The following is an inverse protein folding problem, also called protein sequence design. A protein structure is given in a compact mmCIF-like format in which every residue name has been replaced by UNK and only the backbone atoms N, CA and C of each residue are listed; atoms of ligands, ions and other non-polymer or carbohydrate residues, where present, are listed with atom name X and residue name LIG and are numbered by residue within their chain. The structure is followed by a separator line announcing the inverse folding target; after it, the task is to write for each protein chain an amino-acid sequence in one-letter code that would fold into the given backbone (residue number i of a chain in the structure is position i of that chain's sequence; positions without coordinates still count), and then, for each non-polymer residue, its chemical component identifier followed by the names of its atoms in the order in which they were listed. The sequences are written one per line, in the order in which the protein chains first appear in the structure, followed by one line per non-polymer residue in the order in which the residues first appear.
data_IF_019007965061
#
_entry.id   IF_019007965061
#
_cell.length_a   1.000
_cell.length_b   1.000
_cell.length_c   1.000
_cell.angle_alpha   90.00
_cell.angle_beta   90.00
_cell.angle_gamma   90.00
#
_symmetry.space_group_name_H-M   'P 1'
#
loop_
_entity.id
_entity.type
_entity.pdbx_description
1 polymer ?
#
# COMPACT_ATOMS: atom_id res chain seq x y z
N UNK A 1 -66.96 -8.50 -66.66
CA UNK A 1 -65.69 -8.52 -66.61
C UNK A 1 -65.75 -7.79 -64.89
N UNK A 2 -65.54 -8.85 -64.08
CA UNK A 2 -65.52 -8.75 -62.24
C UNK A 2 -63.80 -9.15 -62.08
N UNK A 3 -63.52 -8.08 -61.80
CA UNK A 3 -61.83 -7.60 -60.97
C UNK A 3 -61.86 -8.01 -59.78
N UNK A 4 -61.37 -9.48 -59.37
CA UNK A 4 -60.67 -9.88 -58.33
C UNK A 4 -59.53 -9.39 -57.34
N UNK A 5 -59.81 -8.61 -56.26
CA UNK A 5 -59.30 -8.15 -55.41
C UNK A 5 -58.48 -9.50 -54.46
N UNK A 6 -56.79 -9.96 -54.20
CA UNK A 6 -56.55 -10.65 -53.77
C UNK A 6 -56.29 -9.72 -52.21
N UNK A 7 -56.25 -10.26 -50.85
CA UNK A 7 -55.76 -9.61 -49.77
C UNK A 7 -54.38 -9.72 -49.57
N UNK A 8 -53.65 -9.07 -49.52
CA UNK A 8 -51.88 -9.11 -48.81
C UNK A 8 -52.34 -9.30 -47.33
N UNK A 9 -52.18 -10.58 -46.89
CA UNK A 9 -51.52 -10.94 -45.48
C UNK A 9 -50.34 -10.55 -44.93
N UNK A 10 -50.66 -9.35 -43.92
CA UNK A 10 -49.83 -8.79 -42.81
C UNK A 10 -49.03 -9.94 -42.17
N UNK A 11 -47.84 -10.23 -42.71
CA UNK A 11 -47.01 -11.37 -42.33
C UNK A 11 -46.41 -10.57 -40.83
N UNK A 12 -46.37 -10.60 -39.58
CA UNK A 12 -45.98 -10.30 -38.39
C UNK A 12 -45.21 -10.42 -38.68
N UNK A 13 -44.01 -9.95 -38.53
CA UNK A 13 -42.55 -9.92 -37.54
C UNK A 13 -42.10 -9.90 -36.51
N UNK A 14 -42.49 -10.90 -35.73
CA UNK A 14 -42.08 -11.19 -34.26
C UNK A 14 -40.19 -10.32 -34.59
N UNK A 15 -40.03 -9.47 -33.84
CA UNK A 15 -38.86 -8.45 -33.60
C UNK A 15 -38.61 -9.41 -31.93
N UNK A 16 -37.82 -10.47 -31.84
CA UNK A 16 -37.76 -11.27 -30.16
C UNK A 16 -36.64 -10.34 -30.15
N UNK A 17 -36.27 -9.16 -29.06
CA UNK A 17 -35.76 -8.48 -28.46
C UNK A 17 -35.10 -9.50 -27.75
N UNK A 18 -33.76 -9.58 -27.58
CA UNK A 18 -32.78 -10.65 -27.04
C UNK A 18 -32.24 -9.66 -25.88
N UNK A 19 -32.67 -9.47 -25.05
CA UNK A 19 -32.65 -8.90 -23.72
C UNK A 19 -30.90 -9.31 -23.21
N UNK A 20 -29.76 -9.21 -23.76
CA UNK A 20 -28.25 -9.36 -23.13
C UNK A 20 -28.94 -8.28 -21.81
N UNK A 21 -29.10 -9.21 -20.44
CA UNK A 21 -28.77 -9.07 -19.33
C UNK A 21 -27.27 -8.94 -19.01
N UNK A 22 -27.20 -7.91 -19.23
CA UNK A 22 -25.38 -7.49 -19.77
C UNK A 22 -25.33 -7.53 -17.52
N UNK A 23 -24.81 -8.73 -16.95
CA UNK A 23 -24.70 -8.58 -15.83
C UNK A 23 -23.33 -7.18 -15.35
N UNK A 24 -24.11 -6.56 -14.65
CA UNK A 24 -22.96 -5.66 -14.23
C UNK A 24 -22.56 -5.83 -12.83
N UNK A 25 -21.30 -6.68 -12.92
CA UNK A 25 -20.63 -6.46 -12.29
C UNK A 25 -20.35 -5.33 -11.39
N UNK A 26 -21.18 -4.64 -10.21
CA UNK A 26 -20.66 -4.07 -9.72
C UNK A 26 -19.60 -4.52 -8.73
N UNK A 27 -18.05 -3.77 -8.61
CA UNK A 27 -17.30 -3.93 -7.87
C UNK A 27 -18.03 -3.70 -6.17
N UNK A 28 -18.37 -4.47 -5.65
CA UNK A 28 -18.41 -3.72 -4.17
C UNK A 28 -16.71 -3.25 -4.02
N UNK A 29 -17.09 -2.17 -3.45
CA UNK A 29 -15.86 -1.29 -2.20
C UNK A 29 -15.80 -2.22 -1.47
N UNK A 30 -14.63 -2.62 -1.32
CA UNK A 30 -13.94 -2.46 -0.06
C UNK A 30 -14.24 -2.19 0.99
N UNK A 31 -14.50 -1.29 2.01
CA UNK A 31 -14.75 -0.13 3.14
C UNK A 31 -13.52 -0.58 4.11
N UNK A 32 -12.91 0.25 4.32
CA UNK A 32 -11.65 0.05 5.75
C UNK A 32 -12.08 0.71 6.71
N UNK A 33 -11.88 0.46 7.83
CA UNK A 33 -12.17 0.73 9.26
C UNK A 33 -11.47 2.05 8.97
N UNK A 34 -11.56 3.80 9.22
CA UNK A 34 -10.85 4.89 9.69
C UNK A 34 -11.71 5.44 10.59
N UNK A 35 -12.12 4.71 11.61
CA UNK A 35 -12.47 5.11 12.66
C UNK A 35 -11.49 5.27 13.74
N UNK A 36 -11.45 6.47 14.68
CA UNK A 36 -10.13 6.23 15.46
C UNK A 36 -10.13 5.24 16.49
N UNK A 37 -10.80 4.66 16.94
CA UNK A 37 -10.92 3.77 18.10
C UNK A 37 -10.30 2.07 17.41
N UNK A 38 -10.31 1.98 16.40
CA UNK A 38 -9.61 0.46 15.66
C UNK A 38 -9.88 -0.30 16.53
N UNK A 39 -11.37 -0.72 17.01
CA UNK A 39 -11.70 -2.18 17.38
C UNK A 39 -11.10 -3.16 17.02
N UNK A 40 -10.49 -3.52 15.46
CA UNK A 40 -10.61 -4.85 15.16
C UNK A 40 -8.83 -4.38 14.88
N UNK A 41 -7.90 -3.89 15.59
CA UNK A 41 -6.50 -3.47 15.70
C UNK A 41 -6.09 -4.82 16.90
N UNK A 42 -4.77 -5.32 15.75
CA UNK A 42 -4.20 -6.48 16.27
C UNK A 42 -3.73 -6.26 17.70
N UNK A 43 -3.54 -7.14 18.70
CA UNK A 43 -2.44 -6.90 19.70
C UNK A 43 -1.86 -7.94 20.04
N UNK A 44 -0.47 -7.93 20.45
CA UNK A 44 0.98 -8.81 20.50
C UNK A 44 0.75 -9.17 22.00
N UNK A 45 1.33 -10.24 22.27
CA UNK A 45 2.12 -10.84 23.32
C UNK A 45 3.52 -10.22 23.69
N UNK A 46 3.80 -9.65 25.25
CA UNK A 46 5.04 -9.48 25.00
C UNK A 46 6.15 -10.68 25.31
N UNK A 47 7.68 -10.96 24.09
CA UNK A 47 8.22 -11.07 24.07
C UNK A 47 9.61 -11.34 24.58
N UNK A 48 9.99 -12.37 25.59
CA UNK A 48 11.29 -11.86 26.56
C UNK A 48 12.51 -11.96 26.05
N UNK A 49 12.07 -12.40 24.40
CA UNK A 49 13.64 -12.01 23.56
C UNK A 49 13.97 -11.10 23.28
N UNK A 50 12.82 -10.29 22.96
CA UNK A 50 12.99 -8.90 22.23
C UNK A 50 13.25 -7.70 23.45
N UNK A 51 12.50 -8.06 24.48
CA UNK A 51 13.22 -6.93 25.70
C UNK A 51 14.55 -7.38 26.54
N UNK A 52 15.07 -8.57 25.77
CA UNK A 52 16.63 -9.13 26.61
C UNK A 52 17.30 -8.48 25.72
N UNK A 53 16.56 -8.31 24.08
CA UNK A 53 17.76 -8.01 23.09
C UNK A 53 18.30 -5.85 23.34
N UNK A 54 17.35 -5.53 23.84
CA UNK A 54 17.70 -4.07 24.18
C UNK A 54 19.22 -3.64 24.77
N UNK A 55 19.49 -3.01 24.24
CA UNK A 55 21.17 -2.54 25.20
C UNK A 55 21.03 -2.24 26.05
N UNK A 56 22.35 -2.85 26.93
CA UNK A 56 22.40 -2.34 28.10
C UNK A 56 21.89 -0.57 28.41
N UNK A 57 21.01 -0.07 29.36
CA UNK A 57 20.98 1.27 29.62
C UNK A 57 20.48 2.15 28.34
N UNK A 58 19.84 1.49 27.27
CA UNK A 58 19.32 2.11 26.55
C UNK A 58 17.95 2.59 27.04
N UNK A 59 18.19 4.10 26.08
CA UNK A 59 16.77 5.25 27.02
C UNK A 59 15.40 5.55 25.53
N UNK A 60 14.98 4.64 25.82
CA UNK A 60 13.30 5.67 25.07
C UNK A 60 13.13 6.95 24.85
N UNK A 61 12.94 7.80 24.04
CA UNK A 61 12.13 8.89 23.87
C UNK A 61 11.36 9.27 24.86
N UNK A 62 10.49 8.13 25.41
CA UNK A 62 9.79 8.14 26.78
C UNK A 62 9.73 7.25 27.15
N UNK A 63 9.41 7.07 28.62
CA UNK A 63 9.77 5.94 29.59
C UNK A 63 8.65 5.63 29.55
N UNK A 64 9.09 3.70 29.34
CA UNK A 64 8.34 3.08 28.90
C UNK A 64 7.16 3.06 27.83
N UNK A 65 7.24 3.70 26.85
CA UNK A 65 6.92 3.87 25.71
C UNK A 65 7.96 4.23 24.33
N UNK A 66 7.47 3.14 23.49
CA UNK A 66 7.55 2.70 22.47
C UNK A 66 7.13 4.15 21.50
N UNK A 67 8.13 5.67 20.85
CA UNK A 67 7.88 6.76 19.93
C UNK A 67 7.64 6.09 18.73
N UNK A 68 6.76 6.29 17.92
CA UNK A 68 7.45 6.10 16.59
C UNK A 68 6.79 7.44 15.77
N UNK A 69 7.74 7.83 14.95
CA UNK A 69 6.92 8.69 13.71
C UNK A 69 6.94 7.93 12.83
N UNK A 70 5.65 8.83 12.43
CA UNK A 70 5.01 8.29 10.79
C UNK A 70 4.78 9.54 10.25
N UNK A 71 4.83 9.67 8.81
CA UNK A 71 3.65 10.80 7.98
C UNK A 71 2.74 9.83 7.66
N UNK A 72 1.01 10.48 8.14
CA UNK A 72 -0.03 9.56 7.55
C UNK A 72 -0.63 10.68 6.26
N UNK A 73 0.38 10.36 5.46
CA UNK A 73 0.21 10.53 3.74
C UNK A 73 0.23 9.66 3.59
N UNK A 74 -0.36 8.06 3.47
CA UNK A 74 0.16 7.09 2.01
C UNK A 74 -0.92 5.96 2.53
N UNK A 75 -1.97 6.42 2.41
CA UNK A 75 -3.07 5.22 2.66
C UNK A 75 -2.99 4.23 1.56
N UNK A 76 -3.20 2.68 1.69
CA UNK A 76 -3.54 2.46 3.19
C UNK A 76 -2.57 2.02 4.60
N UNK A 77 -1.07 2.12 4.40
CA UNK A 77 -0.08 2.22 5.35
C UNK A 77 -0.04 3.32 6.43
N UNK A 78 -0.55 4.37 5.85
CA UNK A 78 -0.87 5.25 7.21
C UNK A 78 -1.44 6.59 6.75
N UNK A 79 -2.45 6.84 7.48
CA UNK A 79 -3.58 8.11 6.59
C UNK A 79 -4.15 8.78 8.07
N UNK A 80 -4.70 9.55 8.39
CA UNK A 80 -5.64 10.53 9.59
C UNK A 80 -6.92 9.49 9.62
N UNK A 81 -7.53 9.37 10.59
CA UNK A 81 -8.60 8.79 10.42
C UNK A 81 -9.66 9.96 10.84
N UNK A 82 -11.09 9.38 10.79
CA UNK A 82 -12.33 10.67 10.90
C UNK A 82 -12.35 11.46 11.77
N UNK A 83 -10.90 11.13 12.90
CA UNK A 83 -10.83 12.18 13.83
C UNK A 83 -9.93 13.73 12.93
N UNK A 84 -9.61 13.46 12.20
CA UNK A 84 -8.18 14.02 11.59
C UNK A 84 -7.17 14.48 12.50
N UNK A 85 -6.86 12.91 13.50
CA UNK A 85 -6.31 13.13 14.69
C UNK A 85 -5.24 11.93 14.72
N UNK A 86 -5.91 10.99 14.69
CA UNK A 86 -5.58 9.48 14.87
C UNK A 86 -5.20 8.84 13.77
N UNK A 87 -3.81 8.25 13.76
CA UNK A 87 -3.11 7.80 12.45
C UNK A 87 -3.45 6.19 13.11
N UNK A 88 -3.99 5.98 11.18
CA UNK A 88 -4.85 4.10 11.20
C UNK A 88 -3.71 4.21 9.62
N UNK A 89 -3.61 2.49 9.84
CA UNK A 89 -3.31 2.08 8.52
C UNK A 89 -2.46 0.76 9.21
N UNK A 90 -1.69 0.31 7.94
CA UNK A 90 -1.14 -0.79 8.49
C UNK A 90 -0.23 -0.40 9.44
N UNK A 91 0.86 0.58 8.84
CA UNK A 91 2.01 0.86 9.97
C UNK A 91 1.39 1.57 11.68
N UNK A 92 0.19 2.24 11.93
CA UNK A 92 0.01 1.85 13.51
C UNK A 92 -0.33 0.65 13.40
N UNK A 93 -1.18 -0.21 13.31
CA UNK A 93 -1.27 -1.69 13.67
C UNK A 93 0.42 -2.85 13.55
N UNK A 94 1.36 -2.33 12.81
CA UNK A 94 2.11 -2.97 12.73
C UNK A 94 3.34 -2.62 14.24
N UNK A 95 3.04 -1.06 14.10
CA UNK A 95 3.86 -0.25 15.50
C UNK A 95 3.22 -0.95 16.43
N UNK A 96 1.79 -1.07 16.96
CA UNK A 96 1.19 -1.59 18.17
C UNK A 96 1.53 -3.19 18.71
N UNK A 97 1.72 -4.14 17.66
CA UNK A 97 2.48 -5.34 17.31
C UNK A 97 3.90 -5.35 18.43
N UNK A 98 4.57 -4.49 17.62
CA UNK A 98 6.13 -4.47 17.63
C UNK A 98 6.30 -3.54 19.40
N UNK A 99 5.80 -2.75 19.88
CA UNK A 99 5.33 -2.21 21.11
C UNK A 99 4.76 -3.18 22.25
N UNK A 100 4.04 -4.18 22.01
CA UNK A 100 3.10 -5.17 22.86
C UNK A 100 4.28 -6.38 23.07
N UNK A 101 5.16 -6.48 21.76
CA UNK A 101 6.34 -7.36 21.59
C UNK A 101 7.53 -6.88 22.72
N UNK A 102 7.92 -5.59 23.04
CA UNK A 102 8.67 -5.04 23.44
C UNK A 102 7.88 -4.80 25.12
N UNK A 103 6.64 -5.08 25.24
CA UNK A 103 6.29 -4.56 26.99
C UNK A 103 6.09 -3.02 27.09
N UNK A 104 5.69 -2.18 26.08
CA UNK A 104 5.77 -0.80 26.16
C UNK A 104 4.60 -0.47 25.14
N UNK A 105 4.16 0.94 25.97
CA UNK A 105 3.32 1.51 25.09
C UNK A 105 3.63 1.70 23.77
N UNK A 106 2.63 1.95 22.95
CA UNK A 106 2.54 2.83 21.85
C UNK A 106 2.23 4.64 22.16
N UNK A 107 3.34 4.92 21.38
CA UNK A 107 3.11 6.37 20.93
C UNK A 107 3.67 6.81 19.34
N UNK A 108 2.29 7.59 19.06
CA UNK A 108 2.54 7.62 17.63
C UNK A 108 2.61 8.81 17.25
N UNK A 109 3.77 9.81 16.98
CA UNK A 109 4.29 11.06 16.59
C UNK A 109 3.94 11.23 14.88
N UNK A 110 2.50 12.05 14.88
CA UNK A 110 2.55 12.38 13.53
C UNK A 110 3.65 13.44 13.04
N UNK A 111 4.34 13.62 11.83
CA UNK A 111 5.23 14.55 11.62
C UNK A 111 5.14 14.80 9.82
N UNK A 112 6.01 15.59 9.36
CA UNK A 112 6.03 16.06 8.00
C UNK A 112 7.16 15.21 7.68
N UNK A 113 7.37 14.10 6.72
CA UNK A 113 8.61 13.63 6.01
C UNK A 113 10.04 14.14 6.40
N UNK A 114 10.12 15.52 5.88
CA UNK A 114 11.15 16.16 6.13
C UNK A 114 11.81 16.50 7.17
N UNK A 115 10.77 16.41 8.67
CA UNK A 115 11.42 16.70 9.85
C UNK A 115 11.51 15.05 10.74
N UNK A 116 11.36 14.21 9.74
CA UNK A 116 12.08 12.69 10.75
C UNK A 116 13.85 12.62 11.04
N UNK A 117 14.25 13.18 10.10
CA UNK A 117 15.73 13.16 10.35
C UNK A 117 15.92 14.00 11.79
N UNK A 118 15.51 15.14 12.41
CA UNK A 118 15.63 15.72 13.35
C UNK A 118 14.68 15.30 14.49
N UNK A 119 13.67 14.56 13.95
CA UNK A 119 13.11 13.83 15.19
C UNK A 119 13.91 12.27 15.86
N UNK A 120 14.63 11.76 15.06
CA UNK A 120 15.57 10.90 15.65
C UNK A 120 16.69 11.32 16.29
N UNK A 121 17.38 12.33 15.70
CA UNK A 121 18.38 12.80 15.94
C UNK A 121 17.90 13.67 17.95
N UNK A 122 17.08 14.34 17.84
CA UNK A 122 16.32 14.94 18.57
C UNK A 122 16.58 14.10 20.06
N UNK A 123 15.38 12.50 20.08
CA UNK A 123 15.36 12.04 20.76
C UNK A 123 13.93 12.58 20.75
N UNK A 124 13.42 12.86 19.74
CA UNK A 124 11.89 13.25 19.82
C UNK A 124 11.26 12.03 19.80
N UNK A 125 11.51 10.60 18.77
CA UNK A 125 10.97 9.43 18.58
C UNK A 125 12.28 8.30 18.69
N UNK A 126 12.08 6.98 19.09
CA UNK A 126 12.85 6.15 18.86
C UNK A 126 12.98 5.57 17.33
N UNK A 127 12.11 5.76 16.41
CA UNK A 127 12.28 4.91 15.26
C UNK A 127 10.68 5.81 14.17
N UNK A 128 11.49 5.41 13.40
CA UNK A 128 10.42 5.96 11.68
C UNK A 128 10.08 5.25 11.16
N UNK A 129 8.70 5.15 11.32
CA UNK A 129 8.02 3.68 10.20
C UNK A 129 7.79 4.43 8.83
N UNK A 130 8.12 4.15 7.38
CA UNK A 130 7.79 3.93 6.52
C UNK A 130 8.33 3.60 5.16
N UNK A 131 7.84 3.83 3.86
CA UNK A 131 8.30 2.93 2.62
C UNK A 131 9.87 2.54 2.87
N UNK A 132 9.82 1.20 2.29
CA UNK A 132 11.71 0.80 2.36
C UNK A 132 12.40 1.62 1.34
N UNK A 133 11.75 1.83 0.00
CA UNK A 133 12.72 2.62 -1.03
C UNK A 133 13.24 4.06 -0.60
N UNK A 134 12.23 4.79 0.12
CA UNK A 134 12.52 5.83 0.53
C UNK A 134 13.46 5.87 1.97
N UNK A 135 13.42 5.07 2.89
CA UNK A 135 14.16 4.94 3.84
C UNK A 135 15.27 4.12 3.55
N UNK A 136 16.10 3.60 2.54
CA UNK A 136 16.68 3.22 1.99
C UNK A 136 17.52 4.07 1.16
N UNK A 137 17.27 4.51 0.66
CA UNK A 137 17.86 5.86 -0.49
C UNK A 137 18.03 6.77 0.85
N UNK A 138 17.49 7.26 2.26
CA UNK A 138 17.93 8.26 3.23
C UNK A 138 19.35 7.69 4.21
N UNK A 139 19.10 6.41 4.13
CA UNK A 139 20.00 5.97 4.63
C UNK A 139 21.29 5.36 4.03
N UNK A 140 21.23 5.40 2.80
CA UNK A 140 22.31 5.58 1.99
C UNK A 140 23.26 6.78 1.76
N UNK A 141 22.61 8.16 1.81
CA UNK A 141 22.70 9.45 2.12
C UNK A 141 23.48 9.45 3.48
N UNK A 142 23.19 8.94 4.57
CA UNK A 142 23.03 9.16 5.71
C UNK A 142 24.18 8.26 6.63
N UNK A 143 25.46 8.53 7.82
CA UNK A 143 25.97 7.86 8.44
C UNK A 143 25.32 7.65 9.88
N UNK A 144 24.19 8.14 10.38
CA UNK A 144 23.34 8.83 11.28
C UNK A 144 21.94 7.82 11.90
N UNK A 145 21.91 7.25 10.40
CA UNK A 145 20.76 6.45 10.33
C UNK A 145 20.72 5.12 9.76
N UNK A 146 20.09 4.13 10.30
CA UNK A 146 20.46 2.67 9.81
C UNK A 146 19.25 1.63 9.50
N UNK A 147 18.65 1.44 8.10
CA UNK A 147 17.38 0.72 8.02
C UNK A 147 17.35 -0.77 9.13
N UNK A 148 16.03 -0.57 9.83
CA UNK A 148 16.28 -2.04 10.30
C UNK A 148 14.92 -3.06 9.98
N UNK A 149 14.99 -4.45 9.48
CA UNK A 149 14.22 -4.94 8.79
C UNK A 149 13.74 -4.52 7.83
N UNK A 150 12.67 -5.22 7.35
CA UNK A 150 11.66 -4.90 6.16
C UNK A 150 10.48 -5.77 6.52
N UNK A 151 9.47 -5.13 6.52
CA UNK A 151 8.12 -5.96 6.18
C UNK A 151 7.22 -5.63 4.96
N UNK A 152 6.57 -6.29 4.69
CA UNK A 152 6.03 -6.21 3.08
C UNK A 152 4.55 -5.34 3.51
N UNK A 153 4.34 -4.33 2.63
CA UNK A 153 3.28 -3.98 2.71
C UNK A 153 2.23 -4.22 2.42
N UNK A 154 2.08 -5.53 1.02
CA UNK A 154 1.09 -6.17 0.49
C UNK A 154 0.88 -7.42 0.61
N UNK A 155 1.28 -7.66 1.76
CA UNK A 155 1.44 -9.64 2.05
C UNK A 155 0.55 -9.88 1.42
N UNK A 156 0.21 -11.46 0.66
CA UNK A 156 1.15 -12.24 0.66
C UNK A 156 2.25 -11.86 -0.53
N UNK A 157 1.51 -10.45 -1.05
CA UNK A 157 2.79 -10.32 -2.30
C UNK A 157 3.23 -8.57 -1.76
N UNK A 158 4.39 -8.98 -2.76
CA UNK A 158 5.53 -7.72 -2.64
C UNK A 158 4.47 -6.15 -2.90
N UNK A 159 4.77 -5.32 -2.12
CA UNK A 159 4.41 -3.96 -2.40
C UNK A 159 5.16 -3.13 -3.52
N UNK A 160 4.60 -3.73 -4.60
CA UNK A 160 5.44 -2.94 -5.56
C UNK A 160 5.01 -1.71 -6.45
N UNK A 161 5.84 -0.59 -7.04
CA UNK A 161 5.45 0.37 -7.54
C UNK A 161 4.71 -0.05 -8.72
N UNK A 162 3.65 0.86 -8.72
CA UNK A 162 2.64 0.44 -10.03
C UNK A 162 2.65 1.96 -10.74
N UNK A 163 2.20 1.57 -12.14
CA UNK A 163 1.89 2.70 -13.42
C UNK A 163 0.38 2.62 -13.39
N UNK A 164 -0.53 3.27 -12.64
CA UNK A 164 -2.17 3.31 -12.94
C UNK A 164 -2.51 3.95 -14.17
N UNK A 165 -3.63 3.46 -15.00
CA UNK A 165 -4.01 4.69 -16.10
C UNK A 165 -5.26 4.66 -16.40
N UNK A 166 -5.88 5.11 -17.07
CA UNK A 166 -7.63 5.56 -17.31
C UNK A 166 -8.05 4.11 -17.95
N UNK A 167 -8.82 3.73 -17.16
CA UNK A 167 -9.76 2.58 -17.94
C UNK A 167 -9.95 2.68 -19.59
N UNK A 168 -9.78 1.69 -20.09
CA UNK A 168 -10.24 2.40 -22.14
C UNK A 168 -9.29 3.15 -23.01
N UNK A 169 -8.13 3.69 -22.16
CA UNK A 169 -7.39 4.52 -22.46
C UNK A 169 -6.35 3.67 -23.74
N UNK A 170 -6.35 2.46 -23.45
CA UNK A 170 -5.37 1.74 -24.58
C UNK A 170 -3.76 1.54 -24.16
N UNK A 171 -3.74 2.34 -22.88
CA UNK A 171 -2.01 2.86 -22.61
C UNK A 171 -1.45 1.45 -21.53
N UNK A 172 -2.23 0.53 -21.35
CA UNK A 172 -2.10 -0.46 -19.99
C UNK A 172 -1.01 -1.17 -20.85
N UNK A 173 -0.80 -2.03 -22.29
CA UNK A 173 -0.34 -3.27 -22.37
C UNK A 173 1.05 -1.86 -22.65
N UNK A 174 0.98 -1.09 -23.49
CA UNK A 174 1.97 -0.30 -24.16
C UNK A 174 3.13 0.11 -23.35
N UNK A 175 2.52 -0.05 -21.98
CA UNK A 175 3.73 0.92 -20.71
C UNK A 175 3.95 -1.06 -20.44
N UNK A 176 3.62 -1.66 -19.69
CA UNK A 176 3.49 -3.20 -19.72
C UNK A 176 4.80 -3.04 -20.44
N UNK A 177 5.10 -3.46 -22.05
CA UNK A 177 5.94 -3.72 -22.82
C UNK A 177 6.55 -2.68 -22.70
N UNK A 178 6.85 -1.60 -22.29
CA UNK A 178 7.85 -0.92 -22.59
C UNK A 178 8.67 -0.61 -21.04
N UNK A 179 8.55 -1.12 -19.94
CA UNK A 179 8.93 -2.00 -18.74
C UNK A 179 9.62 -3.00 -19.15
N UNK A 180 8.99 -4.10 -19.51
CA UNK A 180 9.56 -5.03 -19.71
C UNK A 180 10.92 -5.16 -20.99
N UNK A 181 10.65 -4.80 -21.77
CA UNK A 181 12.08 -3.96 -22.86
C UNK A 181 13.32 -3.38 -21.79
N UNK A 182 12.81 -2.06 -20.99
CA UNK A 182 13.62 -1.24 -20.13
C UNK A 182 14.46 -2.75 -19.27
N UNK A 183 13.70 -3.34 -18.91
CA UNK A 183 14.19 -4.91 -17.66
C UNK A 183 15.27 -5.53 -18.76
N UNK A 184 14.52 -5.89 -19.78
CA UNK A 184 15.83 -7.03 -20.83
C UNK A 184 16.95 -6.13 -21.37
N UNK A 185 16.76 -4.47 -21.32
CA UNK A 185 17.85 -4.28 -21.80
C UNK A 185 19.17 -3.83 -20.52
N UNK A 186 18.35 -3.93 -19.87
CA UNK A 186 19.48 -3.51 -18.65
C UNK A 186 19.23 -2.42 -18.02
N UNK A 187 18.35 -1.15 -18.57
CA UNK A 187 18.53 -0.09 -18.29
C UNK A 187 17.02 0.39 -17.03
N UNK A 188 16.60 -0.51 -16.48
CA UNK A 188 15.71 -0.26 -15.45
C UNK A 188 16.56 -0.52 -14.16
N UNK A 189 17.74 -1.77 -14.34
CA UNK A 189 18.89 -2.12 -13.27
C UNK A 189 19.59 -1.13 -12.82
N UNK A 190 20.27 -0.12 -14.69
CA UNK A 190 21.00 0.85 -13.93
C UNK A 190 19.83 2.04 -13.45
N UNK A 191 19.18 2.30 -13.67
CA UNK A 191 18.55 2.98 -12.70
C UNK A 191 18.15 2.98 -11.51
N UNK A 192 17.95 1.91 -11.02
CA UNK A 192 17.59 1.41 -9.68
C UNK A 192 19.13 1.51 -8.98
N UNK A 193 20.77 0.78 -9.40
CA UNK A 193 21.76 0.73 -8.83
C UNK A 193 22.22 2.69 -9.11
N UNK A 194 21.33 3.61 -9.83
CA UNK A 194 22.10 4.78 -9.62
C UNK A 194 21.32 5.41 -8.18
N UNK A 195 20.58 5.08 -7.82
CA UNK A 195 18.88 5.51 -6.69
C UNK A 195 19.65 4.30 -5.54
N UNK A 196 19.93 3.19 -5.36
CA UNK A 196 20.65 2.90 -4.63
C UNK A 196 19.41 1.83 -4.34
N UNK A 197 18.45 1.35 -5.20
CA UNK A 197 17.22 0.75 -5.23
C UNK A 197 17.17 -0.79 -5.49
N UNK A 198 18.44 -1.67 -5.63
CA UNK A 198 18.58 -2.80 -5.92
C UNK A 198 17.89 -3.66 -5.48
N UNK A 199 17.34 -3.68 -4.27
CA UNK A 199 16.44 -4.57 -3.53
C UNK A 199 15.21 -4.55 -4.34
N UNK A 200 14.68 -3.34 -4.88
CA UNK A 200 13.33 -3.34 -5.24
C UNK A 200 13.20 -3.90 -6.70
N UNK A 201 14.23 -4.71 -7.42
CA UNK A 201 13.97 -4.95 -8.55
C UNK A 201 13.27 -6.01 -8.86
N UNK A 202 12.46 -6.00 -9.71
CA UNK A 202 11.59 -7.24 -10.57
C UNK A 202 12.04 -7.90 -11.31
N UNK A 203 11.72 -8.89 -11.35
CA UNK A 203 12.43 -9.53 -13.52
C UNK A 203 11.06 -9.33 -14.08
N UNK A 204 10.22 -9.21 -13.76
CA UNK A 204 8.79 -8.66 -14.70
C UNK A 204 7.74 -8.22 -14.42
N UNK A 205 7.99 -7.16 -15.29
CA UNK A 205 6.44 -5.95 -15.11
C UNK A 205 5.07 -7.22 -15.43
N UNK A 206 3.50 -6.32 -15.07
CA UNK A 206 2.15 -7.64 -15.32
C UNK A 206 1.61 -6.24 -15.50
N UNK A 207 0.68 -6.65 -16.38
CA UNK A 207 -0.77 -5.87 -16.47
C UNK A 207 -1.21 -6.18 -15.78
N UNK A 208 -2.56 -5.39 -14.85
CA UNK A 208 -3.36 -5.70 -13.73
C UNK A 208 -2.95 -7.20 -12.95
N UNK A 209 -1.75 -6.97 -12.60
CA UNK A 209 -1.33 -8.42 -11.39
C UNK A 209 -2.13 -8.51 -10.23
N UNK A 210 -2.54 -9.55 -9.84
CA UNK A 210 -3.40 -9.41 -8.79
C UNK A 210 -3.22 -8.52 -7.48
N UNK A 211 -3.77 -7.93 -7.08
CA UNK A 211 -3.84 -7.00 -6.29
C UNK A 211 -3.95 -7.24 -4.95
N UNK A 212 -4.23 -6.42 -3.15
CA UNK A 212 -4.35 -6.95 -2.78
C UNK A 212 -5.60 -7.98 -2.31
N UNK A 213 -5.55 -9.18 -1.38
CA UNK A 213 -6.71 -10.27 -1.68
C UNK A 213 -8.13 -9.48 -1.47
N UNK A 214 -9.15 -9.60 -2.89
CA UNK A 214 -10.26 -9.51 -2.06
C UNK A 214 -11.07 -10.00 -1.07
N UNK A 215 -11.42 -9.39 0.56
CA UNK A 215 -11.88 -9.91 1.62
C UNK A 215 -13.42 -9.59 1.16
#
# INVERSE_FOLDING_TARGET
MRSHAFPVTHVARLLAAALIAGSAFAAQAVSFDLSPEQPARQRGAVNPAVEQALPAGFRFAEANTLTIGIAPNLPPLSTYATDARTVVGFDPDLAQLIADSLGRKLKIVPLAWADWPLALQSGKVDTIFSVNSMLAYQASLRGDAKLIGTVSGGWPRTADIAITTRKGSGLAEPLTLAINALIANGSYRKALDHWRLDAEAIDRSQTNPPGLPRT
#
